data_IF_437693946849
#
_entry.id   IF_437693946849
#
_cell.length_a   1.000
_cell.length_b   1.000
_cell.length_c   1.000
_cell.angle_alpha   90.00
_cell.angle_beta   90.00
_cell.angle_gamma   90.00
#
_symmetry.space_group_name_H-M   'P 1'
#
loop_
_entity.id
_entity.type
_entity.pdbx_description
1 polymer ?
#
# COMPACT_ATOMS: atom_id res chain seq x y z
N UNK A 1 40.72 -63.55 -23.01
CA UNK A 1 40.32 -61.96 -23.66
C UNK A 1 39.05 -61.36 -23.27
N UNK A 2 38.17 -62.26 -24.02
CA UNK A 2 36.71 -62.35 -24.27
C UNK A 2 35.92 -62.16 -23.25
N UNK A 3 35.93 -62.90 -22.09
CA UNK A 3 35.64 -62.42 -20.47
C UNK A 3 35.81 -61.16 -20.09
N UNK A 4 37.51 -61.18 -20.17
CA UNK A 4 37.62 -59.95 -19.36
C UNK A 4 37.20 -58.55 -19.57
N UNK A 5 36.63 -58.45 -21.42
CA UNK A 5 36.38 -57.32 -21.57
C UNK A 5 34.78 -56.91 -21.57
N UNK A 6 34.17 -58.38 -21.70
CA UNK A 6 32.60 -58.21 -20.61
C UNK A 6 32.59 -57.89 -19.71
N UNK A 7 33.35 -58.23 -18.71
CA UNK A 7 33.50 -57.54 -17.21
C UNK A 7 33.85 -56.31 -17.13
N UNK A 8 34.45 -55.80 -17.87
CA UNK A 8 34.87 -54.38 -17.78
C UNK A 8 33.73 -53.57 -18.41
N UNK A 9 33.08 -54.07 -19.40
CA UNK A 9 31.75 -52.90 -19.92
C UNK A 9 30.98 -53.21 -19.26
N UNK A 10 30.53 -54.32 -18.42
CA UNK A 10 29.16 -54.32 -17.44
C UNK A 10 29.78 -53.54 -16.00
N UNK A 11 30.68 -53.48 -15.84
CA UNK A 11 31.51 -52.25 -14.67
C UNK A 11 31.17 -51.01 -14.75
N UNK A 12 31.46 -50.44 -16.46
CA UNK A 12 31.41 -49.15 -16.51
C UNK A 12 29.88 -48.72 -16.92
N UNK A 13 28.95 -49.35 -17.00
CA UNK A 13 27.56 -49.33 -17.94
C UNK A 13 27.31 -48.91 -16.23
N UNK A 14 27.21 -49.88 -15.04
CA UNK A 14 27.22 -49.92 -13.65
C UNK A 14 27.53 -48.49 -13.42
N UNK A 15 28.21 -47.78 -13.40
CA UNK A 15 28.94 -46.60 -13.13
C UNK A 15 28.21 -45.16 -13.22
N UNK A 16 27.82 -45.62 -14.39
CA UNK A 16 27.23 -44.45 -15.21
C UNK A 16 25.67 -44.35 -15.26
N UNK A 17 24.95 -45.47 -14.91
CA UNK A 17 23.38 -45.49 -14.09
C UNK A 17 23.00 -44.86 -12.32
N UNK A 18 24.65 -45.20 -11.66
CA UNK A 18 24.67 -44.71 -10.34
C UNK A 18 24.50 -43.55 -10.86
N UNK A 19 25.64 -42.60 -10.74
CA UNK A 19 26.01 -41.39 -11.16
C UNK A 19 24.65 -40.45 -11.82
N UNK A 20 23.89 -40.94 -12.59
CA UNK A 20 22.13 -40.15 -12.68
C UNK A 20 21.81 -40.10 -11.69
N UNK A 21 21.21 -41.02 -11.51
CA UNK A 21 20.27 -40.78 -10.27
C UNK A 21 20.60 -40.53 -8.96
N UNK A 22 22.16 -40.83 -8.54
CA UNK A 22 22.42 -39.70 -7.34
C UNK A 22 22.32 -38.15 -7.80
N UNK A 23 23.00 -37.69 -8.98
CA UNK A 23 22.85 -36.50 -9.40
C UNK A 23 20.91 -36.12 -9.67
N UNK A 24 19.90 -36.56 -9.72
CA UNK A 24 18.67 -36.78 -9.81
C UNK A 24 18.01 -35.98 -8.45
N UNK A 25 18.25 -37.14 -7.57
CA UNK A 25 18.09 -36.68 -6.02
C UNK A 25 18.48 -35.71 -5.40
N UNK A 26 19.83 -35.24 -5.61
CA UNK A 26 20.49 -34.40 -5.02
C UNK A 26 20.05 -32.79 -5.77
N UNK A 27 19.34 -33.05 -6.76
CA UNK A 27 19.00 -31.96 -7.79
C UNK A 27 17.61 -31.41 -7.23
N UNK A 28 17.11 -32.38 -6.70
CA UNK A 28 15.71 -32.86 -6.59
C UNK A 28 15.65 -31.93 -4.77
N UNK A 29 16.09 -32.23 -4.17
CA UNK A 29 16.74 -32.04 -2.86
C UNK A 29 17.07 -30.76 -2.70
N UNK A 30 18.01 -30.20 -3.47
CA UNK A 30 18.39 -28.56 -3.46
C UNK A 30 17.20 -27.71 -4.36
N UNK A 31 16.51 -27.96 -5.34
CA UNK A 31 15.16 -27.43 -5.77
C UNK A 31 13.94 -27.21 -4.94
N UNK A 32 13.56 -28.64 -4.18
CA UNK A 32 12.59 -28.30 -3.54
C UNK A 32 11.92 -27.42 -2.17
N UNK A 33 13.38 -26.98 -1.81
CA UNK A 33 13.11 -26.15 -0.22
C UNK A 33 13.72 -24.29 -1.37
N UNK A 34 13.69 -24.62 -2.99
CA UNK A 34 13.82 -23.25 -3.73
C UNK A 34 12.39 -23.09 -4.33
N UNK A 35 11.59 -24.14 -4.39
CA UNK A 35 10.22 -24.10 -4.90
C UNK A 35 9.05 -23.62 -3.85
N UNK A 36 9.82 -24.28 -2.44
CA UNK A 36 8.78 -23.78 -1.33
C UNK A 36 8.69 -22.06 -0.82
N UNK A 37 10.06 -21.83 -1.17
CA UNK A 37 10.56 -20.50 -0.89
C UNK A 37 9.86 -19.48 -2.33
N UNK A 38 9.92 -19.89 -3.31
CA UNK A 38 9.28 -18.95 -4.49
C UNK A 38 7.91 -19.05 -4.09
N UNK A 39 7.21 -20.23 -3.79
CA UNK A 39 5.67 -20.27 -3.56
C UNK A 39 5.13 -19.18 -2.69
N UNK A 40 6.02 -19.32 -1.56
CA UNK A 40 5.89 -18.21 -0.46
C UNK A 40 5.71 -16.86 -0.85
N UNK A 41 6.73 -16.23 -1.79
CA UNK A 41 7.19 -15.11 -1.83
C UNK A 41 6.00 -14.80 -2.80
N UNK A 42 5.74 -15.50 -3.95
CA UNK A 42 4.43 -15.17 -4.96
C UNK A 42 3.20 -15.15 -3.91
N UNK A 43 3.43 -15.95 -2.79
CA UNK A 43 1.50 -15.59 -2.03
C UNK A 43 2.05 -14.22 -1.26
N UNK A 44 2.80 -13.69 -1.11
CA UNK A 44 3.43 -12.95 0.02
C UNK A 44 3.59 -11.24 -1.39
N UNK A 45 3.51 -11.99 -2.21
CA UNK A 45 3.53 -10.39 -3.10
C UNK A 45 2.12 -10.29 -3.87
N UNK A 46 0.85 -11.56 -4.08
CA UNK A 46 0.02 -11.38 -4.15
C UNK A 46 -0.93 -11.12 -3.19
N UNK A 47 -0.39 -11.12 -1.83
CA UNK A 47 -1.26 -10.55 -0.55
C UNK A 47 -1.11 -8.55 -0.70
N UNK A 48 0.32 -8.34 -0.78
CA UNK A 48 1.44 -6.86 -1.30
C UNK A 48 -0.06 -6.20 -2.34
N UNK A 49 -0.25 -6.80 -3.50
CA UNK A 49 -0.68 -6.26 -4.26
C UNK A 49 -2.38 -5.78 -4.08
N UNK A 50 -2.72 -7.03 -3.07
CA UNK A 50 -4.17 -6.78 -2.46
C UNK A 50 -4.09 -5.17 -1.46
N UNK A 51 -2.78 -5.57 -0.40
CA UNK A 51 -2.90 -4.28 0.15
C UNK A 51 -2.69 -2.99 -0.37
N UNK A 52 -1.87 -3.04 -1.52
CA UNK A 52 -1.50 -2.24 -2.19
C UNK A 52 -3.04 -1.03 -3.20
N UNK A 53 -3.23 -2.46 -3.27
CA UNK A 53 -4.89 -2.10 -4.18
C UNK A 53 -6.04 -1.41 -3.02
N UNK A 54 -5.90 -1.72 -1.54
CA UNK A 54 -6.73 -1.15 -0.61
C UNK A 54 -6.30 0.12 0.04
N UNK A 55 -4.57 0.26 -0.33
CA UNK A 55 -4.36 1.41 0.11
C UNK A 55 -4.70 2.65 -1.11
N UNK A 56 -4.58 2.19 -2.21
CA UNK A 56 -4.88 3.27 -3.46
C UNK A 56 -6.57 3.92 -3.13
N UNK A 57 -7.45 2.59 -3.20
CA UNK A 57 -8.95 3.40 -2.52
C UNK A 57 -8.75 4.16 -1.36
N UNK A 58 -8.12 4.15 -0.34
CA UNK A 58 -8.17 4.48 1.05
C UNK A 58 -7.70 6.21 0.85
N UNK A 59 -6.67 5.99 0.28
CA UNK A 59 -6.11 6.93 -0.69
C UNK A 59 -7.22 7.92 -1.49
N UNK A 60 -7.85 7.31 -2.52
CA UNK A 60 -8.38 7.93 -3.38
C UNK A 60 -10.08 8.93 -2.22
N UNK A 61 -10.66 8.01 -1.23
CA UNK A 61 -11.17 8.38 -0.21
C UNK A 61 -10.86 9.34 0.51
N UNK A 62 -9.62 9.44 1.38
CA UNK A 62 -9.00 10.43 2.04
C UNK A 62 -8.46 11.74 1.23
N UNK A 63 -8.91 11.93 -0.05
CA UNK A 63 -8.35 12.83 -1.10
C UNK A 63 -9.80 13.70 -1.26
N UNK A 64 -11.02 12.46 -1.69
CA UNK A 64 -12.19 13.07 -1.29
C UNK A 64 -12.71 13.72 -0.25
N UNK A 65 -12.39 12.94 1.06
CA UNK A 65 -12.54 13.54 1.80
C UNK A 65 -11.88 15.13 2.60
N UNK A 66 -10.25 15.40 2.35
CA UNK A 66 -9.50 16.26 2.48
C UNK A 66 -10.12 17.52 1.68
N UNK A 67 -10.79 17.44 0.38
CA UNK A 67 -11.73 18.47 -0.95
C UNK A 67 -12.61 18.90 0.18
N UNK A 68 -13.86 17.74 0.18
CA UNK A 68 -14.95 18.17 1.30
C UNK A 68 -14.38 19.18 2.59
N UNK A 69 -13.55 18.54 3.42
CA UNK A 69 -13.05 19.36 4.40
C UNK A 69 -12.53 20.62 4.16
N UNK A 70 -11.60 21.10 3.35
CA UNK A 70 -11.36 21.94 2.72
C UNK A 70 -12.62 23.17 2.13
N UNK A 71 -13.55 22.74 1.42
CA UNK A 71 -14.96 23.11 1.05
C UNK A 71 -15.64 24.13 2.51
N UNK A 72 -15.67 23.12 2.99
CA UNK A 72 -16.23 23.50 4.54
C UNK A 72 -15.41 24.23 5.41
N UNK A 73 -13.94 24.30 5.01
CA UNK A 73 -13.20 25.14 6.19
C UNK A 73 -13.81 26.71 4.98
N UNK A 74 -13.93 26.53 3.56
CA UNK A 74 -13.85 27.64 3.42
C UNK A 74 -15.24 28.60 3.39
N UNK A 75 -16.06 27.61 3.36
CA UNK A 75 -17.40 27.95 4.01
C UNK A 75 -17.64 28.42 4.90
N UNK A 76 -16.82 28.06 6.26
CA UNK A 76 -16.93 28.16 7.55
C UNK A 76 -16.15 29.63 7.97
N UNK A 77 -14.83 29.82 6.81
CA UNK A 77 -14.20 31.49 7.02
C UNK A 77 -14.97 31.99 6.46
N UNK A 78 -15.73 32.07 5.49
CA UNK A 78 -16.61 32.94 4.68
C UNK A 78 -17.57 33.06 5.78
N UNK A 79 -18.37 32.78 6.29
CA UNK A 79 -19.37 32.60 7.44
C UNK A 79 -18.57 33.49 8.61
N UNK A 80 -17.57 33.11 8.61
CA UNK A 80 -17.27 33.95 10.12
C UNK A 80 -16.43 35.53 9.68
N UNK A 81 -16.37 35.57 8.37
CA UNK A 81 -16.11 37.29 7.96
C UNK A 81 -17.35 37.59 7.72
N UNK A 82 -18.33 37.38 7.15
CA UNK A 82 -20.22 37.40 7.22
C UNK A 82 -20.50 38.14 8.59
N UNK A 83 -20.38 36.92 9.70
CA UNK A 83 -20.74 37.50 11.07
C UNK A 83 -19.80 38.39 12.06
N UNK A 84 -18.78 38.47 11.52
CA UNK A 84 -17.53 39.75 11.87
C UNK A 84 -17.83 41.03 11.37
N UNK A 85 -18.45 41.35 10.08
CA UNK A 85 -19.11 42.13 9.80
C UNK A 85 -20.17 42.65 9.85
N UNK A 86 -21.27 41.69 10.28
CA UNK A 86 -22.40 41.99 10.83
C UNK A 86 -22.54 42.75 12.48
N UNK A 87 -21.70 42.03 13.47
CA UNK A 87 -20.92 42.37 14.48
C UNK A 87 -20.63 44.14 14.67
N UNK A 88 -19.70 44.37 13.50
CA UNK A 88 -19.20 45.76 13.20
C UNK A 88 -20.20 46.40 13.45
N UNK A 89 -21.22 46.31 12.17
CA UNK A 89 -22.58 47.35 11.54
C UNK A 89 -23.45 47.24 12.75
N UNK A 90 -23.14 46.14 13.73
CA UNK A 90 -24.27 46.47 15.36
C UNK A 90 -24.06 47.45 16.08
N UNK A 91 -22.28 47.39 16.46
CA UNK A 91 -21.47 48.02 17.13
C UNK A 91 -21.44 49.64 16.48
N UNK A 92 -21.56 49.83 15.27
CA UNK A 92 -22.08 51.44 14.54
C UNK A 92 -23.26 51.55 15.01
N UNK A 93 -24.38 50.96 14.41
CA UNK A 93 -25.82 51.28 14.97
C UNK A 93 -25.85 51.39 16.12
N UNK A 94 -25.24 50.83 17.49
CA UNK A 94 -25.37 50.90 18.60
C UNK A 94 -24.87 52.46 18.90
N UNK A 95 -23.79 52.84 18.88
CA UNK A 95 -22.73 53.77 19.22
C UNK A 95 -23.80 55.02 17.93
N UNK A 96 -24.18 55.07 17.15
CA UNK A 96 -25.08 55.72 16.43
C UNK A 96 -26.15 56.30 17.33
N UNK A 97 -26.73 55.56 18.17
CA UNK A 97 -28.46 55.19 19.11
C UNK A 97 -27.72 56.13 20.15
N UNK A 98 -26.39 55.64 20.83
CA UNK A 98 -26.03 56.42 21.52
C UNK A 98 -25.61 57.87 21.62
N UNK A 99 -25.05 58.05 20.62
CA UNK A 99 -24.68 59.81 20.40
C UNK A 99 -26.41 60.22 20.07
N UNK A 100 -26.92 59.90 19.49
CA UNK A 100 -28.75 60.37 19.56
C UNK A 100 -28.82 60.35 21.05
N UNK A 101 -28.67 59.56 21.22
CA UNK A 101 -29.74 59.44 23.06
C UNK A 101 -28.59 60.79 23.87
N UNK A 102 -27.67 61.47 23.90
CA UNK A 102 -26.52 62.40 24.13
C UNK A 102 -27.18 63.65 23.78
N UNK A 103 -27.49 63.57 22.68
CA UNK A 103 -27.72 64.85 21.74
C UNK A 103 -29.17 65.50 21.93
N UNK A 104 -30.07 64.51 22.46
CA UNK A 104 -31.42 64.55 23.25
C UNK A 104 -31.67 65.23 24.52
N UNK A 105 -30.68 64.73 25.58
CA UNK A 105 -30.91 64.48 26.64
C UNK A 105 -29.36 65.63 27.01
#
# INVERSE_FOLDING_TARGET
MKTTITMAGAALISLMGTGCVATHKYVAKTISPVESRVTATEQKNTDQDKQLADHAKDLDSLSTDLSRTKERVTDADAKAVAAGQSAERAGERAERASVRFRTIG
#
